data_IF_425317650471
#
_entry.id   IF_425317650471
#
_cell.length_a   1.000
_cell.length_b   1.000
_cell.length_c   1.000
_cell.angle_alpha   90.00
_cell.angle_beta   90.00
_cell.angle_gamma   90.00
#
_symmetry.space_group_name_H-M   'P 1'
#
loop_
_entity.id
_entity.type
_entity.pdbx_description
1 polymer ?
#
# COMPACT_ATOMS: atom_id res chain seq x y z
N UNK A 1 -26.76 20.33 13.10
CA UNK A 1 -25.25 20.52 12.19
C UNK A 1 -24.66 18.86 13.28
N UNK A 2 -23.94 18.35 12.48
CA UNK A 2 -23.16 16.58 13.45
C UNK A 2 -21.91 16.95 13.67
N UNK A 3 -21.25 17.06 14.75
CA UNK A 3 -20.46 17.54 15.36
C UNK A 3 -19.36 16.17 14.35
N UNK A 4 -18.40 16.93 13.55
CA UNK A 4 -17.39 16.23 12.63
C UNK A 4 -16.51 15.61 13.63
N UNK A 5 -16.66 14.14 14.40
CA UNK A 5 -15.56 13.49 15.63
C UNK A 5 -14.90 13.23 14.22
N UNK A 6 -13.29 13.75 14.81
CA UNK A 6 -12.04 13.13 13.99
C UNK A 6 -12.46 11.79 13.97
N UNK A 7 -12.24 10.84 12.52
CA UNK A 7 -11.83 9.44 12.81
C UNK A 7 -10.71 8.89 13.85
N UNK A 8 -10.48 7.71 14.61
CA UNK A 8 -9.64 7.10 15.24
C UNK A 8 -8.73 6.58 14.74
N UNK A 9 -7.43 6.34 15.13
CA UNK A 9 -6.36 6.10 14.45
C UNK A 9 -6.07 6.36 13.07
N UNK A 10 -6.19 5.05 12.20
CA UNK A 10 -5.17 5.43 10.80
C UNK A 10 -6.91 5.66 9.62
N UNK A 11 -7.73 5.66 9.94
CA UNK A 11 -9.44 5.59 9.77
C UNK A 11 -9.45 6.95 9.10
N UNK A 12 -8.64 8.17 9.12
CA UNK A 12 -8.45 9.45 9.34
C UNK A 12 -8.17 9.12 7.00
N UNK A 13 -7.32 8.61 6.66
CA UNK A 13 -6.82 8.05 5.45
C UNK A 13 -8.39 7.84 4.42
N UNK A 14 -9.41 7.31 5.72
CA UNK A 14 -10.28 6.78 4.61
C UNK A 14 -11.41 8.08 4.10
N UNK A 15 -11.50 8.70 5.37
CA UNK A 15 -11.84 9.84 5.02
C UNK A 15 -11.16 10.87 4.01
N UNK A 16 -10.09 11.35 4.03
CA UNK A 16 -9.48 11.73 3.17
C UNK A 16 -9.42 11.53 1.62
N UNK A 17 -9.25 10.32 1.60
CA UNK A 17 -9.36 9.41 0.16
C UNK A 17 -11.15 9.96 -0.22
N UNK A 18 -12.08 9.89 0.51
CA UNK A 18 -13.03 10.04 0.27
C UNK A 18 -13.15 11.39 -0.43
N UNK A 19 -12.69 12.67 0.47
CA UNK A 19 -12.55 13.94 -0.13
C UNK A 19 -11.81 14.33 -1.41
N UNK A 20 -11.19 13.59 -1.40
CA UNK A 20 -10.11 13.46 -2.48
C UNK A 20 -11.00 13.07 -4.09
N UNK A 21 -12.28 12.08 -4.17
CA UNK A 21 -12.87 11.69 -5.16
C UNK A 21 -12.15 9.87 -4.97
N UNK A 22 -11.27 9.73 -4.54
CA UNK A 22 -10.37 8.84 -4.53
C UNK A 22 -10.99 7.05 -4.34
N UNK A 23 -12.35 7.32 -4.06
CA UNK A 23 -13.06 5.85 -3.84
C UNK A 23 -14.21 6.03 -4.73
N UNK A 24 -14.76 5.34 -5.41
CA UNK A 24 -15.81 5.29 -6.72
C UNK A 24 -16.39 3.70 -6.35
N UNK A 25 -17.79 3.67 -6.41
CA UNK A 25 -18.91 2.33 -6.39
C UNK A 25 -19.34 2.44 -7.33
N UNK A 26 -19.14 1.27 -7.85
CA UNK A 26 -19.53 0.83 -9.70
C UNK A 26 -19.35 -0.97 -9.58
N UNK A 27 -19.13 -1.21 -10.78
CA UNK A 27 -18.66 -2.74 -11.52
C UNK A 27 -17.25 -2.26 -11.91
N UNK A 28 -16.24 -2.64 -11.63
CA UNK A 28 -14.91 -2.14 -11.96
C UNK A 28 -14.32 -3.69 -12.10
N UNK A 29 -13.16 -3.46 -13.68
CA UNK A 29 -12.26 -4.72 -13.36
C UNK A 29 -11.06 -3.92 -13.51
N UNK A 30 -10.22 -4.27 -12.89
CA UNK A 30 -8.98 -3.60 -12.01
C UNK A 30 -8.02 -4.39 -12.45
N UNK A 31 -7.02 -4.10 -13.92
CA UNK A 31 -5.96 -5.66 -13.45
C UNK A 31 -6.33 -7.18 -14.01
N UNK A 32 -5.42 -7.58 -13.55
CA UNK A 32 -5.79 -9.29 -13.92
C UNK A 32 -6.78 -10.25 -12.98
N UNK A 33 -6.70 -9.23 -11.62
CA UNK A 33 -7.02 -9.77 -10.08
C UNK A 33 -8.63 -9.22 -9.78
N UNK A 34 -8.91 -8.28 -10.07
CA UNK A 34 -10.08 -7.66 -9.17
C UNK A 34 -10.92 -7.60 -10.91
N UNK A 35 -11.38 -8.51 -10.92
CA UNK A 35 -12.99 -8.60 -11.70
C UNK A 35 -14.19 -8.47 -11.27
N UNK A 36 -14.90 -7.19 -12.13
CA UNK A 36 -16.51 -6.84 -11.21
C UNK A 36 -15.81 -6.18 -9.72
N UNK A 37 -14.95 -5.94 -9.74
CA UNK A 37 -15.25 -5.30 -8.14
C UNK A 37 -15.83 -3.89 -7.76
N UNK A 38 -16.90 -3.96 -6.82
CA UNK A 38 -17.74 -3.13 -6.22
C UNK A 38 -17.18 -1.92 -5.85
N UNK A 39 -15.78 -1.42 -5.78
CA UNK A 39 -15.47 -0.85 -5.56
C UNK A 39 -13.30 -0.53 -5.98
N UNK A 40 -13.44 1.05 -6.24
CA UNK A 40 -12.45 1.66 -6.99
C UNK A 40 -11.70 2.48 -5.65
N UNK A 41 -10.36 2.60 -5.94
CA UNK A 41 -9.08 3.53 -5.26
C UNK A 41 -8.19 3.62 -5.86
N UNK A 42 -8.02 4.96 -5.83
CA UNK A 42 -7.04 5.37 -6.55
C UNK A 42 -6.23 6.43 -5.36
N UNK A 43 -5.34 5.85 -4.76
CA UNK A 43 -4.20 6.48 -3.95
C UNK A 43 -3.76 7.65 -4.54
N UNK A 44 -3.48 7.53 -6.10
CA UNK A 44 -2.20 8.81 -6.65
C UNK A 44 -2.99 9.96 -6.58
N UNK A 45 -4.70 10.11 -6.44
CA UNK A 45 -5.12 11.55 -6.10
C UNK A 45 -4.11 12.01 -4.70
N UNK A 46 -3.29 11.47 -3.76
CA UNK A 46 -2.71 11.69 -2.71
C UNK A 46 -2.30 12.46 -3.14
N UNK A 47 -1.20 12.97 -4.32
CA UNK A 47 -0.74 13.42 -4.69
C UNK A 47 -0.67 15.18 -4.96
N UNK A 48 -2.18 15.66 -4.81
CA UNK A 48 -2.65 16.85 -5.25
C UNK A 48 -3.19 17.54 -3.85
N UNK A 49 -2.58 16.22 -2.67
CA UNK A 49 -2.67 16.96 -0.94
C UNK A 49 -1.14 16.60 -0.25
N UNK A 50 -0.42 17.58 -0.30
CA UNK A 50 0.84 17.05 0.02
C UNK A 50 0.75 16.89 1.86
N UNK A 51 -0.36 17.74 2.21
CA UNK A 51 -0.29 17.85 3.45
C UNK A 51 -0.64 16.07 4.14
N UNK A 52 -1.60 15.88 3.21
CA UNK A 52 -2.10 14.15 3.35
C UNK A 52 -1.25 12.79 2.76
N UNK A 53 -0.31 13.44 2.02
CA UNK A 53 0.67 12.58 1.21
C UNK A 53 1.77 12.45 3.00
N UNK A 54 2.37 13.69 3.38
CA UNK A 54 3.52 13.71 4.44
C UNK A 54 2.84 12.96 5.19
N UNK A 55 1.51 12.84 5.99
CA UNK A 55 0.96 12.32 7.04
C UNK A 55 0.86 11.03 6.98
N UNK A 56 0.90 10.39 5.17
CA UNK A 56 0.84 9.04 5.10
C UNK A 56 2.52 8.35 5.10
N UNK A 57 3.31 9.50 5.05
CA UNK A 57 4.92 8.84 5.40
C UNK A 57 4.75 8.73 6.74
N UNK A 58 4.12 9.88 7.75
CA UNK A 58 4.64 9.79 8.92
C UNK A 58 3.83 8.72 9.84
N UNK A 59 2.45 8.14 9.15
CA UNK A 59 1.77 6.67 9.64
C UNK A 59 2.60 5.87 9.56
N UNK A 60 3.34 5.37 7.98
CA UNK A 60 3.78 3.94 8.04
C UNK A 60 5.40 4.19 9.13
N UNK A 61 5.88 5.13 8.89
CA UNK A 61 7.25 5.66 10.46
C UNK A 61 6.42 5.46 11.52
N UNK A 62 5.76 5.43 12.09
CA UNK A 62 4.79 5.77 13.24
C UNK A 62 4.65 3.80 13.78
N UNK A 63 3.92 3.36 12.70
CA UNK A 63 3.72 1.35 12.00
C UNK A 63 5.04 0.89 11.92
N UNK A 64 5.89 0.73 11.71
CA UNK A 64 7.17 0.81 11.82
C UNK A 64 8.01 0.67 12.70
N UNK A 65 7.70 1.92 13.45
CA UNK A 65 8.62 2.05 14.63
C UNK A 65 8.24 1.36 15.56
N UNK A 66 6.74 1.13 15.82
CA UNK A 66 6.59 0.80 16.70
C UNK A 66 6.33 -0.78 16.75
N UNK A 67 6.43 -1.56 15.52
CA UNK A 67 6.77 -3.43 14.68
C UNK A 67 8.33 -3.65 15.17
N UNK A 68 8.82 -2.49 15.51
CA UNK A 68 10.69 -2.59 15.11
C UNK A 68 10.83 -2.67 16.96
N UNK A 69 9.94 -1.90 17.85
CA UNK A 69 10.07 -1.99 18.97
C UNK A 69 9.67 -2.87 19.72
N UNK A 70 9.01 -3.84 19.15
CA UNK A 70 8.23 -5.01 19.66
C UNK A 70 9.44 -6.22 20.36
N UNK A 71 9.56 -7.11 21.38
CA UNK A 71 10.10 -7.69 22.25
C UNK A 71 10.39 -9.20 21.12
N UNK A 72 10.08 -9.17 20.48
CA UNK A 72 10.01 -10.14 18.76
C UNK A 72 9.33 -9.51 17.42
N UNK A 73 10.39 -8.39 17.00
CA UNK A 73 9.93 -7.61 15.98
C UNK A 73 9.23 -8.41 15.00
N UNK A 74 8.38 -7.93 14.32
CA UNK A 74 7.80 -8.36 13.31
C UNK A 74 8.29 -7.42 11.84
N UNK A 75 9.02 -6.94 12.08
CA UNK A 75 9.87 -6.88 10.65
C UNK A 75 11.42 -6.76 11.24
N UNK A 76 11.73 -6.96 9.72
CA UNK A 76 13.18 -6.73 9.90
C UNK A 76 14.00 -5.30 9.69
N UNK A 77 14.78 -4.86 10.14
CA UNK A 77 15.90 -3.78 10.35
C UNK A 77 16.04 -3.77 8.28
N UNK A 78 15.84 -2.27 7.92
CA UNK A 78 16.49 -1.68 6.75
C UNK A 78 17.40 -0.69 6.69
N UNK A 79 18.14 -0.35 5.44
CA UNK A 79 18.71 0.85 5.30
C UNK A 79 18.01 1.43 3.85
N UNK A 80 17.29 0.38 3.53
CA UNK A 80 17.20 1.11 2.27
C UNK A 80 15.76 0.82 1.48
N UNK A 81 15.02 2.00 0.67
CA UNK A 81 13.44 1.58 0.34
C UNK A 81 13.28 1.35 -0.90
N UNK A 82 12.43 0.90 -1.21
CA UNK A 82 12.47 0.25 -2.90
C UNK A 82 11.04 1.26 -2.90
N UNK A 83 10.48 1.90 -3.82
CA UNK A 83 8.98 2.54 -4.25
C UNK A 83 8.51 1.57 -5.57
N UNK A 84 7.33 0.87 -5.76
CA UNK A 84 6.50 0.33 -6.45
C UNK A 84 6.26 1.18 -7.59
N UNK A 85 6.62 1.19 -8.58
CA UNK A 85 6.09 1.96 -9.87
C UNK A 85 4.16 1.92 -10.30
N UNK A 86 3.66 2.87 -10.27
CA UNK A 86 3.69 4.26 -10.14
C UNK A 86 3.35 4.90 -9.20
N UNK A 87 2.19 4.10 -7.93
CA UNK A 87 1.54 5.15 -6.91
C UNK A 87 2.30 4.47 -6.03
N UNK A 88 3.29 4.06 -5.53
CA UNK A 88 3.91 3.33 -4.45
C UNK A 88 4.98 4.30 -4.67
N UNK A 89 5.71 5.01 -5.56
CA UNK A 89 6.58 6.06 -5.55
C UNK A 89 6.55 7.24 -5.12
N UNK A 90 5.11 7.74 -5.05
CA UNK A 90 4.83 8.78 -4.32
C UNK A 90 4.86 9.18 -2.76
N UNK A 91 4.50 7.45 -2.37
CA UNK A 91 4.54 7.60 -0.99
C UNK A 91 6.17 7.01 -0.26
N UNK A 92 6.58 6.17 -1.04
CA UNK A 92 7.54 6.27 -1.02
C UNK A 92 8.89 7.45 -0.96
N UNK A 93 8.61 8.07 -1.94
CA UNK A 93 9.55 9.23 -2.10
C UNK A 93 8.83 9.95 -0.53
N UNK A 94 7.56 10.51 -0.32
CA UNK A 94 7.41 10.92 0.80
C UNK A 94 8.01 10.03 2.38
N UNK A 95 7.76 8.99 2.43
CA UNK A 95 8.23 8.07 3.48
C UNK A 95 9.70 7.99 3.38
N UNK A 96 10.45 8.37 2.48
CA UNK A 96 12.52 8.46 2.37
C UNK A 96 12.67 10.16 3.05
N UNK A 97 11.91 10.85 2.39
CA UNK A 97 12.58 12.08 2.50
C UNK A 97 11.73 12.47 4.57
N UNK A 98 10.72 11.64 4.69
CA UNK A 98 10.33 12.33 6.31
C UNK A 98 11.25 11.27 7.18
N UNK A 99 11.86 10.18 6.82
CA UNK A 99 12.78 9.31 7.89
C UNK A 99 14.16 9.63 7.26
N UNK A 100 14.48 10.26 6.37
CA UNK A 100 15.82 10.67 5.65
C UNK A 100 16.64 9.17 5.09
N UNK A 101 15.80 8.01 4.83
CA UNK A 101 15.89 6.74 4.03
C UNK A 101 16.53 6.78 2.78
N UNK A 102 17.61 6.43 2.51
CA UNK A 102 17.74 6.28 0.97
C UNK A 102 16.57 5.65 0.10
N UNK A 103 16.57 5.73 -1.38
CA UNK A 103 15.25 5.83 -1.89
C UNK A 103 15.75 4.70 -3.64
N UNK A 104 15.38 3.64 -3.79
CA UNK A 104 15.80 3.13 -5.21
C UNK A 104 14.15 3.28 -5.56
N UNK A 105 14.18 2.53 -7.07
CA UNK A 105 12.94 1.95 -7.72
C UNK A 105 13.32 1.15 -9.27
N UNK A 106 12.42 0.57 -9.36
CA UNK A 106 12.62 -0.33 -10.70
C UNK A 106 11.78 0.51 -11.64
N UNK A 107 12.76 1.11 -13.20
CA UNK A 107 12.21 1.35 -13.84
C UNK A 107 11.49 0.73 -15.16
N UNK A 108 10.40 0.92 -14.84
CA UNK A 108 9.62 0.11 -15.91
C UNK A 108 10.47 -0.20 -17.32
N UNK A 109 10.74 -1.52 -18.30
CA UNK A 109 10.84 -1.76 -19.70
C UNK A 109 10.72 -1.12 -20.30
N UNK A 110 11.54 -0.21 -21.03
CA UNK A 110 10.96 0.63 -22.00
C UNK A 110 11.12 0.00 -23.79
N UNK A 111 10.70 -1.13 -24.06
CA UNK A 111 11.06 -2.19 -24.39
C UNK A 111 11.65 -3.16 -24.25
N UNK A 112 12.32 -4.43 -24.78
CA UNK A 112 13.45 -5.33 -24.43
C UNK A 112 14.75 -5.28 -23.75
N UNK A 113 14.44 -4.56 -22.69
CA UNK A 113 15.70 -4.20 -21.55
C UNK A 113 15.10 -4.75 -20.43
N UNK A 114 16.25 -5.43 -19.66
CA UNK A 114 16.06 -5.63 -18.59
C UNK A 114 15.48 -4.45 -16.99
N UNK A 115 14.76 -4.91 -16.49
CA UNK A 115 14.48 -3.95 -15.52
C UNK A 115 15.73 -2.94 -14.89
N UNK A 116 15.84 -1.84 -14.96
CA UNK A 116 16.99 -1.18 -14.12
C UNK A 116 16.57 -0.60 -13.16
N UNK A 117 17.32 -0.49 -12.14
CA UNK A 117 16.88 -0.19 -11.02
C UNK A 117 17.59 1.26 -10.98
N UNK A 118 17.27 2.41 -10.95
CA UNK A 118 17.00 3.44 -10.50
C UNK A 118 17.67 4.09 -8.86
N UNK A 119 18.67 4.65 -8.43
CA UNK A 119 19.22 4.77 -7.84
C UNK A 119 20.47 4.30 -7.00
N UNK A 120 21.02 4.50 -5.54
CA UNK A 120 22.51 4.13 -5.68
C UNK A 120 22.23 3.19 -4.27
N UNK A 121 22.54 1.63 -4.66
CA UNK A 121 22.93 1.01 -3.54
C UNK A 121 23.86 -0.30 -3.68
N UNK A 122 24.36 -1.14 -2.55
CA UNK A 122 25.31 -2.00 -2.31
C UNK A 122 24.79 -2.97 -1.94
N UNK A 123 25.25 -4.27 -2.89
CA UNK A 123 25.08 -5.85 -2.54
C UNK A 123 24.66 -5.88 -1.15
N UNK A 124 23.61 -6.65 -0.67
CA UNK A 124 23.65 -7.19 0.96
C UNK A 124 22.68 -6.26 1.37
N UNK A 125 22.30 -5.10 1.14
CA UNK A 125 21.65 -4.01 1.79
C UNK A 125 20.51 -4.47 1.64
N UNK A 126 19.70 -4.23 3.18
CA UNK A 126 18.21 -4.76 3.91
C UNK A 126 17.59 -3.34 2.87
N UNK A 127 16.26 -3.97 2.58
CA UNK A 127 15.44 -3.15 1.35
C UNK A 127 13.93 -3.37 1.85
N UNK A 128 13.31 -2.19 2.50
CA UNK A 128 11.84 -2.19 2.55
C UNK A 128 10.86 -1.72 1.00
N UNK A 129 10.65 -2.65 0.76
CA UNK A 129 9.47 -2.01 -0.64
C UNK A 129 8.53 -1.12 0.25
N UNK A 130 7.93 -0.15 -0.80
CA UNK A 130 6.53 0.48 -0.05
C UNK A 130 5.94 0.62 -1.73
N UNK A 131 4.27 0.12 -1.47
CA UNK A 131 3.22 0.65 -1.98
C UNK A 131 1.90 1.48 -1.81
N UNK A 132 1.70 2.23 -2.79
CA UNK A 132 0.42 2.60 -2.32
C UNK A 132 -0.80 1.73 -2.12
N UNK A 133 -0.83 0.44 -2.70
CA UNK A 133 -1.93 -0.14 -2.53
C UNK A 133 -1.85 -2.04 -3.14
N UNK A 134 -1.88 -2.79 -2.46
CA UNK A 134 -1.97 -4.15 -3.00
C UNK A 134 -3.40 -5.05 -2.86
N UNK A 135 -3.16 -5.55 -4.94
CA UNK A 135 -4.67 -6.64 -4.55
C UNK A 135 -3.75 -8.01 -4.83
N UNK A 136 -3.39 -8.54 -5.71
CA UNK A 136 -2.85 -10.11 -6.08
C UNK A 136 -1.96 -10.30 -5.26
N UNK A 137 -1.10 -8.85 -5.36
CA UNK A 137 0.61 -8.84 -4.98
C UNK A 137 1.71 -9.05 -5.82
N UNK A 138 1.20 -9.16 -7.48
CA UNK A 138 1.81 -9.12 -8.44
C UNK A 138 3.34 -8.05 -8.61
N UNK A 139 3.07 -6.68 -8.47
CA UNK A 139 3.92 -5.70 -8.46
C UNK A 139 4.70 -6.19 -7.42
N UNK A 140 4.64 -6.31 -6.12
CA UNK A 140 5.60 -6.12 -5.10
C UNK A 140 6.61 -7.65 -5.32
N UNK A 141 5.89 -8.53 -5.94
CA UNK A 141 6.68 -9.82 -6.08
C UNK A 141 7.71 -9.61 -6.83
N UNK A 142 6.70 -8.86 -8.28
CA UNK A 142 8.49 -8.41 -9.67
C UNK A 142 8.79 -7.74 -9.09
N UNK A 143 8.57 -6.75 -7.76
CA UNK A 143 9.81 -5.75 -7.55
C UNK A 143 11.30 -6.80 -7.18
N UNK A 144 10.75 -7.37 -5.38
CA UNK A 144 11.12 -8.62 -4.83
C UNK A 144 12.50 -9.31 -5.80
N UNK A 145 11.43 -9.53 -6.82
CA UNK A 145 12.25 -10.73 -7.75
C UNK A 145 13.81 -10.03 -8.07
N UNK A 146 13.12 -8.65 -8.63
CA UNK A 146 14.47 -7.90 -9.56
C UNK A 146 15.22 -7.61 -8.55
N UNK A 147 14.94 -6.86 -7.16
CA UNK A 147 15.79 -6.54 -5.94
C UNK A 147 17.03 -8.01 -5.59
N UNK A 148 16.38 -8.85 -5.60
CA UNK A 148 16.91 -9.80 -5.38
C UNK A 148 18.10 -10.57 -6.22
N UNK A 149 17.80 -10.37 -7.35
CA UNK A 149 18.72 -10.48 -8.54
C UNK A 149 19.61 -9.74 -8.23
N UNK A 150 19.67 -8.54 -7.85
CA UNK A 150 20.65 -7.19 -8.03
C UNK A 150 21.55 -7.59 -6.80
N UNK A 151 21.04 -8.73 -5.69
CA UNK A 151 21.69 -8.91 -4.54
C UNK A 151 21.60 -8.03 -3.67
N UNK A 152 20.08 -7.29 -3.79
CA UNK A 152 19.58 -6.99 -2.42
C UNK A 152 18.59 -7.81 -1.39
N UNK A 153 18.31 -7.58 -0.27
CA UNK A 153 17.81 -8.46 0.45
C UNK A 153 16.54 -8.03 0.97
N UNK A 154 15.08 -8.80 0.65
CA UNK A 154 13.78 -7.99 1.22
C UNK A 154 13.34 -9.18 1.52
N UNK A 155 12.93 -8.55 2.92
CA UNK A 155 12.01 -9.29 3.67
C UNK A 155 10.72 -9.00 3.93
N UNK A 156 10.52 -7.75 3.70
CA UNK A 156 9.25 -6.88 4.41
C UNK A 156 8.74 -5.80 3.29
N UNK A 157 7.55 -5.72 3.34
CA UNK A 157 6.96 -4.74 2.34
C UNK A 157 5.73 -4.41 2.71
N UNK A 158 5.62 -2.92 2.65
CA UNK A 158 4.29 -2.08 2.93
C UNK A 158 3.43 -1.61 2.02
N UNK A 159 1.97 -0.95 2.80
CA UNK A 159 1.16 -0.48 1.25
C UNK A 159 0.46 0.48 2.54
N UNK A 160 -0.60 1.39 1.90
CA UNK A 160 -1.25 1.95 2.41
C UNK A 160 -2.70 1.30 2.37
N UNK A 161 -2.87 0.54 1.48
CA UNK A 161 -4.01 -0.10 1.46
C UNK A 161 -3.86 -1.47 1.10
N UNK A 162 -4.24 -3.07 1.97
CA UNK A 162 -4.51 -4.13 1.54
C UNK A 162 -6.31 -4.21 0.93
N UNK A 163 -6.30 -4.90 -0.33
CA UNK A 163 -7.79 -4.74 -0.59
C UNK A 163 -8.13 -6.39 -0.50
N UNK A 164 -7.40 -7.02 0.16
CA UNK A 164 -7.44 -7.91 0.80
C UNK A 164 -8.04 -9.47 -0.68
N UNK A 165 -6.95 -9.13 -1.29
CA UNK A 165 -7.51 -10.48 -2.80
C UNK A 165 -6.25 -11.10 -2.96
N UNK A 166 -6.07 -11.56 -1.95
CA UNK A 166 -4.96 -12.42 -1.68
C UNK A 166 -3.40 -12.25 -1.89
N UNK A 167 -3.12 -10.93 -2.04
CA UNK A 167 -1.91 -10.17 -1.76
C UNK A 167 -0.86 -10.54 -1.22
N UNK A 168 -1.64 -10.73 0.17
CA UNK A 168 -1.01 -11.14 1.39
C UNK A 168 -0.45 -12.60 1.57
N UNK A 169 -1.32 -13.24 1.56
CA UNK A 169 -1.07 -14.85 1.37
C UNK A 169 0.06 -15.22 0.06
N UNK A 170 -0.43 -14.22 -0.92
CA UNK A 170 0.78 -14.72 -2.12
C UNK A 170 2.60 -13.98 -1.56
N UNK A 171 2.26 -12.97 -1.06
CA UNK A 171 3.58 -12.40 -0.67
C UNK A 171 4.11 -13.41 0.66
N UNK A 172 3.44 -13.73 1.72
CA UNK A 172 3.65 -15.08 2.67
C UNK A 172 4.77 -15.88 1.89
N UNK A 173 3.61 -16.45 1.13
CA UNK A 173 4.32 -18.01 0.43
C UNK A 173 6.04 -17.28 -0.18
N UNK A 174 6.11 -16.19 -0.39
CA UNK A 174 7.46 -15.65 -1.18
C UNK A 174 7.94 -15.74 -0.12
N UNK A 175 7.79 -15.80 1.11
CA UNK A 175 8.90 -15.13 2.60
C UNK A 175 8.98 -13.63 2.29
N UNK A 176 8.02 -13.15 2.10
CA UNK A 176 8.07 -10.94 2.33
C UNK A 176 6.79 -11.05 3.09
N UNK A 177 7.19 -10.33 4.17
CA UNK A 177 6.01 -9.49 5.25
C UNK A 177 5.70 -8.91 4.80
N UNK A 178 3.84 -8.83 4.64
CA UNK A 178 3.20 -7.68 4.11
C UNK A 178 2.94 -6.81 5.43
N UNK A 179 2.57 -5.30 5.92
CA UNK A 179 2.37 -4.41 6.72
C UNK A 179 1.38 -3.56 5.97
N UNK A 180 0.20 -3.76 6.60
CA UNK A 180 -0.74 -2.67 5.85
C UNK A 180 -1.67 -1.81 6.38
N UNK A 181 -1.33 -0.44 6.43
CA UNK A 181 -1.99 0.45 7.29
C UNK A 181 -3.35 0.34 7.50
N UNK A 182 -4.48 0.58 6.29
CA UNK A 182 -5.96 0.07 5.89
C UNK A 182 -5.94 -1.72 5.54
N UNK A 183 -7.16 -2.21 5.81
CA UNK A 183 -7.38 -3.00 4.55
C UNK A 183 -8.99 -2.25 4.09
N UNK A 184 -9.56 -2.89 3.08
CA UNK A 184 -10.71 -2.37 2.41
C UNK A 184 -12.08 -2.55 2.48
N UNK A 185 -11.53 -3.43 3.53
CA UNK A 185 -13.19 -3.89 4.87
C UNK A 185 -13.21 -2.47 5.39
N UNK A 186 -11.92 -1.94 6.10
CA UNK A 186 -11.92 -0.86 7.38
C UNK A 186 -12.77 0.29 6.74
N UNK A 187 -12.04 0.64 5.49
CA UNK A 187 -12.30 1.48 4.82
C UNK A 187 -13.76 1.58 4.12
N UNK A 188 -14.38 0.65 3.97
CA UNK A 188 -15.77 0.23 3.46
C UNK A 188 -16.72 0.70 4.95
N UNK A 189 -16.55 -0.07 5.87
CA UNK A 189 -17.12 -0.28 7.10
C UNK A 189 -17.25 1.70 8.22
N UNK A 190 -15.94 2.61 7.81
CA UNK A 190 -15.87 3.57 8.31
C UNK A 190 -16.40 4.28 7.40
N UNK A 191 -16.57 3.99 6.12
CA UNK A 191 -17.86 5.26 5.24
C UNK A 191 -18.67 4.92 5.46
N UNK A 192 -19.34 3.56 5.45
CA UNK A 192 -20.91 3.07 5.62
C UNK A 192 -21.49 4.02 7.19
N UNK A 193 -20.13 4.19 8.25
CA UNK A 193 -20.36 3.96 9.63
C UNK A 193 -20.80 5.92 9.37
N UNK A 194 -20.07 6.12 8.60
CA UNK A 194 -20.08 7.87 8.25
C UNK A 194 -20.97 8.54 7.53
N UNK A 195 -22.08 7.40 6.78
CA UNK A 195 -22.55 7.82 6.31
C UNK A 195 -22.38 8.35 4.65
N UNK A 196 -21.58 8.11 4.24
CA UNK A 196 -20.79 8.58 3.50
C UNK A 196 -21.53 7.65 1.92
N UNK A 197 -21.55 6.18 2.70
CA UNK A 197 -22.30 5.30 1.10
C UNK A 197 -23.31 4.64 1.89
N UNK A 198 -24.02 4.13 0.77
CA UNK A 198 -25.37 3.33 1.74
C UNK A 198 -25.01 2.00 2.43
N UNK A 199 -26.00 1.46 2.49
CA UNK A 199 -25.89 0.40 3.25
C UNK A 199 -25.53 -1.24 1.91
N UNK A 200 -26.06 -0.91 0.82
CA UNK A 200 -26.43 -1.92 0.10
C UNK A 200 -24.65 -1.71 -0.57
N UNK A 201 -24.13 -0.62 -0.79
CA UNK A 201 -22.60 -0.59 -1.41
C UNK A 201 -22.18 -1.05 -0.61
N UNK A 202 -22.02 -0.74 0.47
CA UNK A 202 -21.16 -1.85 1.68
C UNK A 202 -21.25 -3.26 1.77
N UNK A 203 -22.77 -3.73 1.74
CA UNK A 203 -22.92 -5.48 1.37
C UNK A 203 -22.49 -5.70 0.15
N UNK A 204 -22.40 -5.22 -0.55
CA UNK A 204 -21.75 -5.35 -1.87
C UNK A 204 -20.64 -6.01 -1.99
N UNK A 205 -20.08 -4.46 -1.20
CA UNK A 205 -18.23 -4.93 -0.98
C UNK A 205 -18.04 -6.01 -0.11
N UNK A 206 -18.22 -5.87 1.16
CA UNK A 206 -18.26 -7.21 1.97
C UNK A 206 -18.44 -8.67 1.29
N UNK A 207 -19.58 -8.93 0.64
CA UNK A 207 -19.93 -10.27 -0.47
C UNK A 207 -18.73 -10.42 -1.18
N UNK A 208 -18.29 -9.52 -2.02
CA UNK A 208 -17.06 -9.08 -3.11
C UNK A 208 -16.04 -9.95 -2.34
N UNK A 209 -15.46 -9.38 -0.77
CA UNK A 209 -14.41 -9.88 -0.18
C UNK A 209 -14.21 -11.00 0.01
N UNK A 210 -15.66 -11.48 0.19
CA UNK A 210 -15.79 -13.06 0.95
C UNK A 210 -15.62 -13.76 -0.22
N UNK A 211 -15.80 -13.37 -1.34
CA UNK A 211 -15.95 -14.67 -2.53
C UNK A 211 -14.19 -14.16 -2.75
N UNK A 212 -13.47 -13.59 -2.28
CA UNK A 212 -11.68 -13.85 -2.69
C UNK A 212 -10.76 -14.76 -1.98
N UNK A 213 -9.41 -14.96 -2.16
CA UNK A 213 -8.79 -16.05 -1.33
C UNK A 213 -8.38 -14.87 -0.47
N UNK A 214 -8.58 -15.37 0.37
CA UNK A 214 -7.77 -14.84 2.21
C UNK A 214 -6.51 -15.00 1.90
#
# INVERSE_FOLDING_TARGET
MAKSTKPAGNLWLAEELWKLNAIDFGDFTLGRTAVHSPIYVNLRRLISNPKALARCAKIIEDELKALLSMKNPHIQPFTLVAGVPFGGLHVATAFSLNVGCPMIYIHPPATDKSDVIEGVYVRGQSCLIIDDLITGGGSILQTATTLSEAGLVVHDAVTLIDRQEGGKAALKQAGINLISILTLEQIATFLMSAGHIPEDAYRKTLSYLESRPS
#
